data_IF_233377597710
#
_entry.id   IF_233377597710
#
_cell.length_a   1.000
_cell.length_b   1.000
_cell.length_c   1.000
_cell.angle_alpha   90.00
_cell.angle_beta   90.00
_cell.angle_gamma   90.00
#
_symmetry.space_group_name_H-M   'P 1'
#
loop_
_entity.id
_entity.type
_entity.pdbx_description
1 polymer ?
#
# COMPACT_ATOMS: atom_id res chain seq x y z
N UNK A 1 -11.57 7.13 -3.69
CA UNK A 1 -11.03 5.87 -3.39
C UNK A 1 -11.29 4.52 -2.62
N UNK A 2 -11.64 3.49 -2.95
CA UNK A 2 -12.04 2.23 -1.88
C UNK A 2 -10.43 1.46 -1.62
N UNK A 3 -10.65 1.54 -0.45
CA UNK A 3 -9.67 0.31 0.72
C UNK A 3 -10.18 -0.79 0.61
N UNK A 4 -9.62 -1.85 0.27
CA UNK A 4 -10.08 -2.95 0.16
C UNK A 4 -9.42 -4.11 1.01
N UNK A 5 -9.49 -4.64 2.02
CA UNK A 5 -9.14 -5.20 3.01
C UNK A 5 -8.76 -6.94 2.22
N UNK A 6 -8.21 -7.67 2.59
CA UNK A 6 -7.64 -8.90 1.66
C UNK A 6 -7.80 -10.10 2.28
N UNK A 7 -9.91 -9.84 1.73
CA UNK A 7 -10.03 -11.22 1.18
C UNK A 7 -11.19 -11.63 0.34
N UNK A 8 -10.90 -13.23 -0.93
CA UNK A 8 -11.45 -13.26 -1.95
C UNK A 8 -12.09 -11.85 -2.98
N UNK A 9 -11.77 -11.07 -3.25
CA UNK A 9 -11.94 -9.90 -4.23
C UNK A 9 -11.23 -10.49 -5.88
N UNK A 10 -12.48 -11.31 -6.76
CA UNK A 10 -12.20 -11.46 -8.04
C UNK A 10 -11.64 -9.79 -8.88
N UNK A 11 -10.68 -10.23 -9.57
CA UNK A 11 -9.97 -9.52 -10.27
C UNK A 11 -10.49 -8.84 -11.38
N UNK A 12 -11.45 -9.50 -11.83
CA UNK A 12 -12.65 -8.78 -12.62
C UNK A 12 -13.61 -7.83 -12.15
N UNK A 13 -14.07 -7.40 -10.84
CA UNK A 13 -14.46 -6.86 -10.38
C UNK A 13 -13.29 -5.47 -9.95
N UNK A 14 -12.23 -6.04 -9.70
CA UNK A 14 -11.29 -4.51 -9.48
C UNK A 14 -10.97 -4.04 -10.47
N UNK A 15 -10.92 -4.60 -11.67
CA UNK A 15 -10.58 -4.26 -13.44
C UNK A 15 -11.82 -3.04 -13.51
N UNK A 16 -13.25 -3.89 -12.92
CA UNK A 16 -14.40 -2.91 -13.38
C UNK A 16 -14.36 -1.65 -12.44
N UNK A 17 -13.80 -0.91 -11.46
CA UNK A 17 -13.96 -0.31 -10.77
C UNK A 17 -12.91 0.56 -11.30
N UNK A 18 -11.80 0.24 -11.99
CA UNK A 18 -10.56 0.53 -12.38
C UNK A 18 -11.44 1.52 -13.63
N UNK A 19 -11.86 0.74 -14.81
CA UNK A 19 -12.51 1.18 -15.83
C UNK A 19 -13.88 2.28 -15.22
N UNK A 20 -14.13 2.37 -14.11
CA UNK A 20 -15.07 3.15 -14.06
C UNK A 20 -14.68 4.39 -13.57
N UNK A 21 -13.13 4.64 -13.39
CA UNK A 21 -12.17 5.55 -12.92
C UNK A 21 -11.94 5.67 -10.99
N UNK A 22 -12.44 4.69 -10.40
CA UNK A 22 -12.32 4.48 -8.73
C UNK A 22 -11.12 3.91 -8.81
N UNK A 23 -10.30 4.55 -8.05
CA UNK A 23 -9.24 3.99 -7.71
C UNK A 23 -8.49 3.22 -5.98
N UNK A 24 -7.99 2.36 -6.51
CA UNK A 24 -8.43 0.85 -5.93
C UNK A 24 -7.16 0.78 -4.84
N UNK A 25 -7.32 0.37 -4.00
CA UNK A 25 -5.93 0.08 -2.68
C UNK A 25 -5.91 -0.89 -1.99
N UNK A 26 -4.75 -1.82 -1.60
CA UNK A 26 -4.79 -2.89 -0.78
C UNK A 26 -4.42 -2.34 0.84
N UNK A 27 -5.12 -2.87 1.64
CA UNK A 27 -5.41 -2.11 2.86
C UNK A 27 -4.38 -3.38 3.74
N UNK A 28 -3.83 -3.00 4.95
CA UNK A 28 -3.14 -3.19 5.86
C UNK A 28 -2.05 -4.43 5.46
N UNK A 29 -0.86 -4.05 4.10
CA UNK A 29 -0.01 -4.89 3.72
C UNK A 29 0.82 -4.42 4.47
N UNK A 30 1.64 -5.84 4.61
CA UNK A 30 2.31 -6.08 5.93
C UNK A 30 1.76 -7.23 7.11
N UNK A 31 0.99 -6.65 7.36
CA UNK A 31 0.31 -7.61 8.79
C UNK A 31 -0.18 -8.87 8.62
N UNK A 32 0.57 -10.00 8.52
CA UNK A 32 0.11 -11.20 8.26
C UNK A 32 -0.02 -12.19 7.06
N UNK A 33 -0.03 -13.13 6.58
CA UNK A 33 -0.29 -13.52 5.54
C UNK A 33 -0.43 -12.62 4.06
N UNK A 34 0.30 -11.81 4.20
CA UNK A 34 0.73 -10.09 3.03
C UNK A 34 1.06 -11.35 1.81
N UNK A 35 1.27 -11.98 0.63
CA UNK A 35 2.09 -12.50 0.12
C UNK A 35 1.91 -11.71 -1.10
N UNK A 36 3.64 -11.85 -1.77
CA UNK A 36 3.63 -10.80 -3.13
C UNK A 36 3.18 -11.31 -4.51
N UNK A 37 3.03 -12.65 -4.41
CA UNK A 37 2.36 -13.20 -4.87
C UNK A 37 0.93 -12.66 -5.99
N UNK A 38 -0.23 -12.29 -5.20
CA UNK A 38 -1.28 -11.14 -5.14
C UNK A 38 -0.91 -9.53 -5.70
N UNK A 39 0.02 -9.68 -4.78
CA UNK A 39 0.44 -8.15 -5.06
C UNK A 39 0.94 -7.37 -6.60
N UNK A 40 1.38 -8.77 -7.18
CA UNK A 40 1.71 -8.54 -8.60
C UNK A 40 1.03 -8.71 -9.46
N UNK A 41 -0.46 -9.67 -9.10
CA UNK A 41 -1.71 -10.16 -9.94
C UNK A 41 -2.74 -8.98 -10.14
N UNK A 42 -2.89 -8.18 -9.20
CA UNK A 42 -4.08 -7.19 -8.79
C UNK A 42 -3.57 -6.44 -9.37
N UNK A 43 -4.80 -5.45 -10.37
CA UNK A 43 -4.77 -4.21 -10.97
C UNK A 43 -5.16 -2.94 -9.70
N UNK A 44 -4.53 -2.60 -8.81
CA UNK A 44 -4.37 -1.96 -7.58
C UNK A 44 -3.54 -0.86 -7.95
N UNK A 45 -4.03 0.40 -7.72
CA UNK A 45 -3.26 1.74 -8.00
C UNK A 45 -2.52 1.79 -6.61
N UNK A 46 -2.59 1.75 -5.28
CA UNK A 46 -2.60 1.98 -4.19
C UNK A 46 -2.10 0.80 -3.37
N UNK A 47 -0.84 0.59 -2.54
CA UNK A 47 -0.20 -0.19 -1.76
C UNK A 47 -0.51 0.94 0.21
N UNK A 48 -1.65 0.56 0.98
CA UNK A 48 -1.46 1.24 2.21
C UNK A 48 -0.94 0.23 2.98
N UNK A 49 -0.04 1.32 4.18
CA UNK A 49 0.80 0.58 4.43
C UNK A 49 -0.03 0.52 5.95
N UNK A 50 -0.01 0.09 7.01
CA UNK A 50 -0.43 -0.11 7.99
C UNK A 50 0.14 0.66 9.49
N UNK A 51 -0.12 1.51 9.71
CA UNK A 51 0.22 2.45 10.64
C UNK A 51 1.15 1.88 12.47
N UNK A 52 0.72 0.47 12.47
CA UNK A 52 1.47 -0.15 12.88
C UNK A 52 3.07 -0.27 12.99
N UNK A 53 3.43 -0.19 11.05
CA UNK A 53 5.08 0.27 10.82
C UNK A 53 5.32 1.43 10.73
N UNK A 54 4.86 2.90 10.89
CA UNK A 54 4.91 3.84 10.52
C UNK A 54 4.84 4.54 12.27
N UNK A 55 4.21 4.05 12.78
CA UNK A 55 4.29 4.23 14.55
C UNK A 55 5.75 3.88 15.23
N UNK A 56 6.42 3.57 14.25
CA UNK A 56 7.94 2.83 15.18
C UNK A 56 9.17 3.40 14.37
N UNK A 57 8.61 3.67 13.02
CA UNK A 57 9.51 3.77 12.16
C UNK A 57 10.67 5.29 12.92
N UNK A 58 9.92 6.17 13.71
CA UNK A 58 10.99 7.13 14.29
C UNK A 58 11.81 6.65 15.48
N UNK A 59 11.89 5.34 15.81
CA UNK A 59 12.53 4.71 17.31
C UNK A 59 13.22 3.37 16.61
N UNK A 60 13.05 2.53 15.43
CA UNK A 60 13.32 1.49 15.20
C UNK A 60 13.80 1.52 13.89
N UNK A 61 15.09 1.50 13.60
CA UNK A 61 16.23 1.09 12.52
C UNK A 61 15.21 -0.06 11.31
N UNK A 62 14.56 -1.18 12.20
CA UNK A 62 14.48 -2.17 11.39
C UNK A 62 13.43 -1.58 10.66
N UNK A 63 11.96 -0.91 11.37
CA UNK A 63 10.88 -0.60 10.99
C UNK A 63 11.32 0.88 9.58
N UNK A 64 12.38 1.23 10.35
CA UNK A 64 12.84 2.14 9.11
C UNK A 64 13.18 1.34 7.69
N UNK A 65 14.11 0.57 7.68
CA UNK A 65 14.65 -0.43 6.72
C UNK A 65 12.92 -0.96 5.84
N UNK A 66 12.57 -1.88 6.42
CA UNK A 66 11.34 -2.46 6.14
C UNK A 66 10.05 -1.40 5.70
N UNK A 67 10.54 -0.39 5.48
CA UNK A 67 9.18 0.69 5.18
C UNK A 67 10.64 0.90 3.77
N UNK A 68 11.62 1.50 3.85
CA UNK A 68 12.21 1.80 2.48
C UNK A 68 12.13 0.52 1.45
N UNK A 69 12.43 -1.06 1.89
CA UNK A 69 12.32 -1.84 1.50
C UNK A 69 10.86 -2.12 0.41
N UNK A 70 9.32 -1.42 1.64
CA UNK A 70 7.93 -1.81 1.29
C UNK A 70 7.96 -0.32 0.00
N UNK A 71 8.74 0.52 0.51
CA UNK A 71 8.14 1.70 -0.72
C UNK A 71 8.76 1.60 -2.25
N UNK A 72 10.37 0.70 -2.13
CA UNK A 72 11.05 0.21 -3.05
C UNK A 72 10.27 -0.72 -4.43
N UNK A 73 9.84 -2.30 -3.41
CA UNK A 73 8.98 -2.93 -3.78
C UNK A 73 7.68 -1.89 -4.93
N UNK A 74 6.62 -1.39 -4.12
CA UNK A 74 5.47 -0.75 -4.40
C UNK A 74 5.70 0.47 -6.03
N UNK A 75 6.65 0.65 -5.89
CA UNK A 75 7.19 2.02 -7.05
C UNK A 75 7.34 0.70 -7.93
N UNK A 76 8.57 -0.55 -8.12
CA UNK A 76 8.89 -1.55 -8.92
C UNK A 76 7.49 -2.21 -9.35
N UNK A 77 6.35 -2.30 -8.83
CA UNK A 77 5.46 -2.83 -9.52
C UNK A 77 4.23 -1.84 -9.61
N UNK A 78 5.25 -0.70 -10.40
CA UNK A 78 3.72 0.70 -10.36
C UNK A 78 2.68 1.14 -9.49
N UNK A 79 2.93 0.33 -8.35
CA UNK A 79 2.18 1.09 -7.30
C UNK A 79 1.98 2.57 -6.62
N UNK A 80 1.33 3.36 -5.86
CA UNK A 80 1.85 4.33 -5.29
C UNK A 80 1.40 4.07 -3.63
N UNK A 81 2.03 4.95 -2.82
CA UNK A 81 2.39 4.14 -1.16
C UNK A 81 1.34 5.35 -0.98
N UNK A 82 0.34 4.64 0.51
CA UNK A 82 -0.32 5.81 1.52
C UNK A 82 -0.06 5.30 2.66
N UNK A 83 1.11 5.69 3.15
CA UNK A 83 0.64 5.68 5.04
C UNK A 83 -0.20 5.83 5.85
N UNK A 84 -0.93 5.21 6.15
CA UNK A 84 -1.74 5.56 7.49
C UNK A 84 -1.35 5.85 8.87
N UNK A 85 -2.21 6.63 9.08
CA UNK A 85 -1.68 7.42 11.40
C UNK A 85 -0.30 7.83 10.88
N UNK A 86 -0.07 8.50 9.90
CA UNK A 86 1.24 9.69 10.71
C UNK A 86 -0.20 10.96 11.24
N UNK A 87 0.13 10.97 12.34
CA UNK A 87 -0.43 12.09 13.81
C UNK A 87 -0.14 13.28 12.96
N UNK A 88 -1.54 13.82 12.70
CA UNK A 88 -1.75 15.91 12.56
C UNK A 88 -0.68 16.18 11.49
N UNK A 89 -1.19 16.63 10.36
CA UNK A 89 -0.07 17.71 9.54
C UNK A 89 0.71 16.95 8.43
N UNK A 90 0.50 15.88 8.20
CA UNK A 90 1.17 15.28 6.83
C UNK A 90 0.60 14.00 6.40
N UNK A 91 -0.24 14.23 5.35
CA UNK A 91 -0.38 12.93 4.66
C UNK A 91 0.59 13.16 3.63
N UNK A 92 1.72 12.15 4.01
CA UNK A 92 3.27 11.88 3.50
C UNK A 92 2.68 11.64 2.30
N UNK A 93 2.17 12.11 1.17
CA UNK A 93 2.38 11.71 -0.38
C UNK A 93 4.51 11.22 -0.50
N UNK A 94 4.23 10.60 0.10
CA UNK A 94 6.13 10.03 -0.70
C UNK A 94 5.78 9.89 -2.35
N UNK A 95 5.79 11.04 -2.97
CA UNK A 95 6.08 10.88 -4.37
C UNK A 95 7.45 11.13 -4.71
N UNK A 96 8.08 9.87 -4.35
CA UNK A 96 10.27 9.89 -4.52
C UNK A 96 9.18 9.87 -6.50
N UNK A 97 9.67 11.45 -6.96
CA UNK A 97 9.91 11.17 -8.44
C UNK A 97 11.27 10.28 -8.79
N UNK A 98 10.79 9.44 -9.47
CA UNK A 98 11.19 9.54 -10.97
C UNK A 98 10.48 8.28 -11.77
#
# INVERSE_FOLDING_TARGET
>A
MKSLKMPNISRKSIKELNDAGILVAIDGFGIGQSSLSYLKKLLTNYLKIDRTFIHHMTTSSEDQTLISVLISMAHALNKKIIAVGVGNTGSFGVSTRK
#
